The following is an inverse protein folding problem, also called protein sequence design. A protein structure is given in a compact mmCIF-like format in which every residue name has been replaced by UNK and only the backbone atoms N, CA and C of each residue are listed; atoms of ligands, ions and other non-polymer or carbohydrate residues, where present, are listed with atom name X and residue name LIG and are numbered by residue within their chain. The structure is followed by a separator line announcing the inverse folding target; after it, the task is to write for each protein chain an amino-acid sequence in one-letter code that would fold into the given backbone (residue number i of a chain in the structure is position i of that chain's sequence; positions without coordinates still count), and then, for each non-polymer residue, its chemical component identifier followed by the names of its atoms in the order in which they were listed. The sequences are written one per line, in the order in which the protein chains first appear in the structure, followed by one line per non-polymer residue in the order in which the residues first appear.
data_IF_679067004656
#
_entry.id   IF_679067004656
#
_cell.length_a   1.000
_cell.length_b   1.000
_cell.length_c   1.000
_cell.angle_alpha   90.00
_cell.angle_beta   90.00
_cell.angle_gamma   90.00
#
_symmetry.space_group_name_H-M   'P 1'
#
loop_
_entity.id
_entity.type
_entity.pdbx_description
1 polymer ?
#
# COMPACT_ATOMS: atom_id res chain seq x y z
N UNK A 1 25.24 23.51 13.87
CA UNK A 1 23.91 23.04 14.10
C UNK A 1 23.38 23.00 12.71
N UNK A 2 22.55 21.75 12.30
CA UNK A 2 22.07 21.41 11.11
C UNK A 2 20.42 22.51 11.39
N UNK A 3 20.62 23.06 10.61
CA UNK A 3 19.21 24.18 10.46
C UNK A 3 17.82 22.68 9.65
N UNK A 4 16.87 23.34 10.08
CA UNK A 4 15.89 22.64 10.10
C UNK A 4 15.56 22.65 8.14
N UNK A 5 15.37 21.13 7.35
CA UNK A 5 14.73 21.44 6.17
C UNK A 5 13.80 20.54 6.23
N UNK A 6 13.11 20.83 4.97
CA UNK A 6 11.55 20.29 4.82
C UNK A 6 12.06 19.14 3.69
N UNK A 7 13.38 19.09 3.52
CA UNK A 7 13.66 18.19 2.37
C UNK A 7 14.09 16.75 3.22
N UNK A 8 13.72 15.53 2.11
CA UNK A 8 13.72 14.46 3.11
C UNK A 8 14.95 13.94 2.05
N UNK A 9 16.17 12.72 3.49
CA UNK A 9 16.65 11.78 2.53
C UNK A 9 16.44 10.09 2.39
N UNK A 10 15.43 10.01 3.42
CA UNK A 10 14.92 8.80 3.71
C UNK A 10 13.97 8.48 4.30
N UNK A 11 13.13 8.21 2.64
CA UNK A 11 11.62 8.56 2.68
C UNK A 11 11.20 7.20 3.82
N UNK A 12 11.61 6.09 4.25
CA UNK A 12 10.82 5.00 4.84
C UNK A 12 10.72 5.63 6.53
N UNK A 13 11.70 6.58 6.58
CA UNK A 13 11.76 7.24 8.21
C UNK A 13 10.34 7.63 8.05
N UNK A 14 9.65 8.85 7.19
CA UNK A 14 8.84 9.59 7.19
C UNK A 14 7.71 9.03 6.61
N UNK A 15 7.96 7.41 6.22
CA UNK A 15 6.54 6.59 6.30
C UNK A 15 6.07 6.38 7.52
N UNK A 16 7.40 5.66 8.09
CA UNK A 16 6.93 5.54 9.23
C UNK A 16 6.26 6.49 10.81
N UNK A 17 6.83 7.23 10.46
CA UNK A 17 6.39 8.71 11.41
C UNK A 17 4.58 8.77 10.55
N UNK A 18 4.19 9.19 9.61
CA UNK A 18 3.05 9.44 9.13
C UNK A 18 2.31 7.98 9.70
N UNK A 19 2.41 6.92 9.35
CA UNK A 19 1.79 5.62 9.52
C UNK A 19 1.30 5.94 11.32
N UNK A 20 2.55 5.93 12.16
CA UNK A 20 2.25 5.33 13.11
C UNK A 20 1.08 6.74 14.10
N UNK A 21 1.59 8.16 13.52
CA UNK A 21 1.15 8.92 14.53
C UNK A 21 -0.19 9.95 14.02
N UNK A 22 0.09 9.70 12.14
CA UNK A 22 -1.54 10.51 11.81
C UNK A 22 -2.31 9.29 10.89
N UNK A 23 -1.65 8.49 10.36
CA UNK A 23 -2.49 7.19 10.15
C UNK A 23 -3.39 6.38 11.21
N UNK A 24 -3.01 5.91 11.51
CA UNK A 24 -3.68 5.23 13.22
C UNK A 24 -4.64 6.36 13.98
N UNK A 25 -3.36 7.39 14.30
CA UNK A 25 -4.13 8.74 14.88
C UNK A 25 -4.00 8.19 16.50
N UNK A 26 -3.63 6.95 17.05
CA UNK A 26 -3.71 6.80 18.31
C UNK A 26 -2.51 6.58 19.39
N UNK A 27 -1.57 7.53 18.60
CA UNK A 27 -0.17 7.78 19.24
C UNK A 27 -0.10 9.52 19.40
N UNK A 28 0.73 9.23 20.78
CA UNK A 28 0.94 10.63 21.11
C UNK A 28 2.67 10.53 21.08
N UNK A 29 2.63 11.78 21.25
CA UNK A 29 3.96 12.90 21.56
C UNK A 29 5.11 11.42 22.66
N UNK A 30 4.82 11.38 23.66
CA UNK A 30 4.59 10.52 24.48
C UNK A 30 5.21 8.82 24.28
N UNK A 31 4.48 8.09 23.37
CA UNK A 31 4.00 6.69 22.96
C UNK A 31 5.55 7.08 21.72
N UNK A 32 6.51 7.71 21.60
CA UNK A 32 7.82 7.91 20.46
C UNK A 32 8.82 7.37 21.67
N UNK A 33 9.29 6.54 21.60
CA UNK A 33 10.29 5.55 22.52
C UNK A 33 11.77 5.35 21.14
N UNK A 34 11.36 5.54 20.06
CA UNK A 34 12.51 5.14 19.34
C UNK A 34 14.18 5.98 19.33
N UNK A 35 13.78 7.25 19.22
CA UNK A 35 15.04 8.72 19.17
C UNK A 35 14.17 9.43 19.97
N UNK A 36 15.18 10.56 20.08
CA UNK A 36 15.16 11.99 21.07
C UNK A 36 13.74 12.21 20.70
N UNK A 37 12.99 13.10 21.70
CA UNK A 37 11.45 14.18 21.22
C UNK A 37 11.99 15.36 20.25
N UNK A 38 13.26 15.40 19.44
CA UNK A 38 13.65 16.85 18.99
C UNK A 38 13.35 15.86 17.73
N UNK A 39 13.35 14.50 17.43
CA UNK A 39 13.51 13.92 16.34
C UNK A 39 11.68 14.01 15.85
N UNK A 40 11.46 13.79 16.69
CA UNK A 40 10.01 13.59 16.66
C UNK A 40 9.15 14.73 16.73
N UNK A 41 9.84 16.11 16.64
CA UNK A 41 8.73 17.16 16.63
C UNK A 41 9.44 17.95 15.51
N UNK A 42 11.03 17.50 14.62
CA UNK A 42 11.38 17.80 13.79
C UNK A 42 10.53 17.06 12.24
N UNK A 43 10.37 15.43 12.40
CA UNK A 43 9.83 14.84 11.58
C UNK A 43 8.41 15.11 11.45
N UNK A 44 7.45 15.79 12.49
CA UNK A 44 5.99 16.77 12.68
C UNK A 44 5.84 18.05 12.33
N UNK A 45 6.98 18.63 12.19
CA UNK A 45 7.13 19.70 11.76
C UNK A 45 7.40 19.77 10.00
N UNK A 46 7.88 18.82 9.56
CA UNK A 46 7.82 18.04 7.84
C UNK A 46 6.75 17.99 7.24
N UNK A 47 6.21 17.04 8.35
CA UNK A 47 4.61 16.62 7.75
C UNK A 47 3.69 17.52 7.67
N UNK A 48 3.74 18.42 8.87
CA UNK A 48 2.69 19.50 8.92
C UNK A 48 3.10 20.29 7.84
N UNK A 49 4.54 20.65 7.47
CA UNK A 49 4.47 22.08 6.32
C UNK A 49 4.37 21.25 4.86
N UNK A 50 4.21 19.90 4.70
CA UNK A 50 3.81 19.41 3.64
C UNK A 50 2.50 19.25 3.41
N UNK A 51 1.88 18.87 4.22
CA UNK A 51 0.32 18.32 4.47
C UNK A 51 -0.63 19.41 4.88
N UNK A 52 -0.57 20.41 5.26
CA UNK A 52 -0.93 22.28 6.02
C UNK A 52 -2.08 21.91 6.49
N UNK A 53 -3.25 21.89 5.94
CA UNK A 53 -4.82 21.80 6.29
C UNK A 53 -5.46 20.45 6.37
N UNK A 54 -4.99 19.68 6.15
CA UNK A 54 -5.03 18.23 6.59
C UNK A 54 -4.94 17.32 7.84
N UNK A 55 -4.00 18.40 8.42
CA UNK A 55 -3.67 17.90 9.94
C UNK A 55 -4.42 18.48 11.06
N UNK A 56 -5.26 17.60 11.64
CA UNK A 56 -6.05 17.97 12.92
C UNK A 56 -5.40 17.06 14.44
N UNK A 57 -5.95 18.14 15.34
CA UNK A 57 -5.76 17.81 16.55
C UNK A 57 -6.68 17.61 17.59
N UNK A 58 -6.78 16.47 18.59
CA UNK A 58 -7.70 16.20 19.26
C UNK A 58 -6.70 16.02 21.08
N UNK A 59 -7.26 16.57 21.76
CA UNK A 59 -7.15 16.71 22.88
C UNK A 59 -7.61 15.35 24.05
N UNK A 60 -6.96 14.08 23.61
CA UNK A 60 -7.71 12.99 24.37
C UNK A 60 -6.48 12.79 25.78
N UNK A 61 -7.07 12.92 27.08
CA UNK A 61 -6.55 12.37 28.46
C UNK A 61 -5.29 13.23 28.59
N UNK A 62 -5.74 14.22 27.96
CA UNK A 62 -4.39 15.85 28.20
C UNK A 62 -3.68 15.24 27.90
N UNK A 63 -3.12 14.27 26.45
CA UNK A 63 -2.04 14.16 25.10
C UNK A 63 -2.69 14.86 23.95
N UNK A 64 -1.92 15.51 23.51
CA UNK A 64 -2.37 16.25 22.26
C UNK A 64 -1.95 15.45 21.00
N UNK A 65 -3.30 14.33 20.30
CA UNK A 65 -3.03 13.74 19.62
C UNK A 65 -2.96 14.63 17.94
N UNK A 66 -1.95 14.07 16.82
CA UNK A 66 -2.15 14.54 15.61
C UNK A 66 -2.37 13.70 14.82
N UNK A 67 -3.71 13.95 13.90
CA UNK A 67 -4.02 13.03 12.80
C UNK A 67 -4.59 13.63 11.53
N UNK A 68 -4.05 13.24 10.29
CA UNK A 68 -4.77 13.20 9.06
C UNK A 68 -6.67 13.15 9.22
N UNK A 69 -6.95 14.56 8.99
CA UNK A 69 -8.55 14.40 8.42
C UNK A 69 -8.53 14.66 7.28
N UNK A 70 -8.78 13.69 6.30
CA UNK A 70 -9.25 14.45 5.01
C UNK A 70 -10.73 13.70 4.52
N UNK A 71 -11.31 14.89 3.89
CA UNK A 71 -12.43 14.33 3.59
C UNK A 71 -12.54 13.92 2.04
N UNK A 72 -12.03 12.74 1.36
CA UNK A 72 -11.97 12.35 0.45
C UNK A 72 -12.90 12.66 -0.45
N UNK A 73 -13.88 13.29 -0.37
CA UNK A 73 -14.73 14.09 -1.52
C UNK A 73 -14.64 15.46 -1.88
N UNK A 74 -13.51 16.17 -0.96
CA UNK A 74 -13.42 17.56 -1.49
C UNK A 74 -11.74 17.61 -1.61
N UNK A 75 -11.06 16.09 -2.03
CA UNK A 75 -10.12 16.42 -2.40
C UNK A 75 -10.16 15.96 -3.65
N UNK A 76 -9.08 16.51 -4.60
CA UNK A 76 -8.76 16.09 -5.89
C UNK A 76 -7.98 15.58 -6.19
N UNK A 77 -6.39 15.88 -5.33
CA UNK A 77 -5.40 14.86 -5.71
C UNK A 77 -5.46 14.54 -4.17
N UNK A 78 -4.12 13.51 -4.36
CA UNK A 78 -4.14 12.85 -2.70
C UNK A 78 -2.32 13.41 -2.27
N UNK A 79 -3.31 14.24 -1.11
CA UNK A 79 -2.29 14.98 -0.66
C UNK A 79 -0.69 14.49 0.04
N UNK A 80 -0.90 12.93 0.13
CA UNK A 80 0.11 12.49 0.64
C UNK A 80 1.31 12.37 -0.36
N UNK A 81 1.03 12.86 -2.11
CA UNK A 81 1.64 12.73 -3.03
C UNK A 81 2.63 13.71 -2.45
N UNK A 82 2.83 14.94 -1.85
CA UNK A 82 4.18 15.55 -1.39
C UNK A 82 5.37 15.18 -0.35
N UNK A 83 4.85 14.30 -0.12
CA UNK A 83 5.84 13.17 0.72
C UNK A 83 6.92 12.96 -0.51
N UNK A 84 6.43 12.27 -1.42
CA UNK A 84 7.65 11.76 -2.56
C UNK A 84 7.98 13.29 -3.17
N UNK A 85 7.81 13.96 -3.36
CA UNK A 85 8.39 15.60 -3.84
C UNK A 85 8.94 15.85 -2.72
N UNK A 86 8.82 15.59 -1.93
CA UNK A 86 9.92 16.49 -0.63
C UNK A 86 11.12 16.11 -0.89
N UNK A 87 12.00 15.59 -1.76
CA UNK A 87 13.16 14.43 -1.82
C UNK A 87 14.17 15.67 -1.84
N UNK A 88 14.98 15.12 -0.25
CA UNK A 88 16.12 16.54 -0.67
C UNK A 88 17.70 16.06 -1.83
N UNK A 89 18.23 16.94 -2.41
CA UNK A 89 19.48 16.41 -3.60
C UNK A 89 20.65 17.52 -3.45
N UNK A 90 21.79 16.95 -3.17
CA UNK A 90 22.94 18.03 -2.90
C UNK A 90 23.00 19.28 -4.12
N UNK A 91 23.50 20.01 -3.96
CA UNK A 91 23.58 21.22 -4.50
C UNK A 91 24.74 20.52 -5.74
N UNK A 92 25.55 19.86 -6.14
CA UNK A 92 26.27 18.62 -6.88
C UNK A 92 25.04 18.38 -7.71
N UNK A 93 24.55 17.46 -7.05
CA UNK A 93 23.50 16.83 -7.76
C UNK A 93 22.17 17.40 -9.01
N UNK A 94 22.04 18.44 -8.09
CA UNK A 94 20.80 19.33 -9.03
C UNK A 94 21.50 20.52 -10.37
N UNK A 95 22.64 20.73 -9.79
CA UNK A 95 23.63 21.21 -10.71
C UNK A 95 23.74 20.58 -11.95
N UNK A 96 24.81 19.09 -11.93
CA UNK A 96 24.69 18.23 -12.96
C UNK A 96 23.86 17.97 -13.48
N UNK A 97 22.61 17.76 -12.97
CA UNK A 97 21.10 17.17 -13.55
C UNK A 97 21.13 18.16 -14.68
N UNK A 98 21.47 19.28 -14.53
CA UNK A 98 20.35 20.62 -15.48
C UNK A 98 21.34 20.41 -16.87
N UNK A 99 22.93 20.70 -15.85
CA UNK A 99 23.95 20.93 -16.63
C UNK A 99 23.80 19.58 -18.39
N UNK A 100 23.92 18.73 -17.46
CA UNK A 100 24.45 16.99 -18.41
C UNK A 100 22.89 17.89 -19.21
N UNK A 101 21.69 17.90 -19.15
CA UNK A 101 20.50 17.78 -19.63
C UNK A 101 20.79 19.18 -20.85
N UNK A 102 20.43 20.24 -20.38
CA UNK A 102 20.96 21.63 -21.21
C UNK A 102 22.44 21.08 -22.10
N UNK A 103 23.05 20.70 -22.16
CA UNK A 103 24.73 19.89 -22.98
C UNK A 103 24.10 19.36 -24.22
N UNK A 104 23.53 18.26 -23.54
CA UNK A 104 23.06 17.27 -24.05
C UNK A 104 21.63 17.18 -25.37
N UNK A 105 21.14 18.55 -25.14
CA UNK A 105 19.86 18.92 -25.57
C UNK A 105 20.95 19.33 -26.89
N UNK A 106 22.01 20.29 -26.84
CA UNK A 106 22.56 20.75 -28.28
C UNK A 106 23.61 19.61 -28.46
N UNK A 107 24.35 18.90 -28.29
CA UNK A 107 25.52 17.85 -28.74
C UNK A 107 24.49 16.19 -28.58
N UNK A 108 24.46 15.92 -29.61
CA UNK A 108 23.64 14.11 -29.22
C UNK A 108 24.10 13.15 -28.61
N UNK A 109 25.62 13.14 -28.63
CA UNK A 109 26.69 12.33 -28.35
C UNK A 109 27.97 12.47 -28.04
N UNK A 110 28.07 12.48 -26.42
CA UNK A 110 29.46 12.57 -25.79
C UNK A 110 29.89 11.73 -24.96
N UNK A 111 31.66 11.64 -24.69
CA UNK A 111 31.95 11.06 -24.09
C UNK A 111 31.78 11.54 -22.39
N UNK A 112 32.47 10.71 -21.44
CA UNK A 112 32.74 11.26 -20.07
C UNK A 112 33.48 12.20 -19.92
N UNK A 113 34.66 12.49 -20.79
CA UNK A 113 35.75 13.70 -21.09
C UNK A 113 35.23 14.54 -21.17
N UNK A 114 34.91 14.63 -22.87
CA UNK A 114 33.67 15.70 -23.33
C UNK A 114 33.00 16.04 -22.54
N UNK A 115 31.86 15.51 -21.68
CA UNK A 115 30.93 16.11 -20.74
C UNK A 115 31.73 16.86 -19.93
N UNK A 116 32.74 16.47 -19.24
CA UNK A 116 33.23 17.65 -18.19
C UNK A 116 33.74 18.90 -18.48
N UNK A 117 34.20 18.60 -19.91
CA UNK A 117 34.90 19.56 -20.38
C UNK A 117 33.78 20.93 -20.92
N UNK A 118 33.00 20.31 -21.14
CA UNK A 118 31.71 20.84 -21.83
C UNK A 118 31.06 21.19 -20.45
N UNK A 119 31.16 20.69 -19.27
CA UNK A 119 30.68 21.58 -18.10
C UNK A 119 31.27 22.56 -17.70
N UNK A 120 32.50 22.39 -17.70
CA UNK A 120 33.81 23.58 -17.25
C UNK A 120 33.67 24.96 -18.02
N UNK A 121 33.61 24.51 -19.66
CA UNK A 121 33.73 25.62 -20.10
C UNK A 121 32.17 26.87 -20.74
N UNK A 122 31.11 26.14 -20.59
CA UNK A 122 29.75 26.27 -20.31
C UNK A 122 29.15 27.07 -19.51
N UNK A 123 29.93 26.46 -18.15
CA UNK A 123 29.31 26.62 -16.93
C UNK A 123 30.21 27.63 -15.90
N UNK A 124 31.53 27.51 -16.42
CA UNK A 124 32.90 27.86 -15.92
C UNK A 124 32.46 27.06 -14.19
N UNK A 125 32.39 25.84 -14.10
CA UNK A 125 32.43 25.28 -13.08
C UNK A 125 33.01 23.49 -13.31
N UNK A 126 34.02 23.70 -12.74
CA UNK A 126 34.50 21.70 -13.01
C UNK A 126 34.62 21.11 -11.95
N UNK A 127 33.78 20.15 -12.12
CA UNK A 127 33.86 18.74 -11.43
C UNK A 127 34.86 17.56 -11.93
N UNK A 128 34.98 16.74 -10.38
CA UNK A 128 35.40 15.30 -11.09
C UNK A 128 35.03 14.78 -11.59
N UNK A 129 35.78 14.46 -12.66
CA UNK A 129 35.54 13.28 -13.78
C UNK A 129 34.55 11.83 -12.94
N UNK A 130 35.15 11.62 -11.93
CA UNK A 130 33.95 10.59 -11.11
C UNK A 130 32.64 11.01 -10.70
N UNK A 131 32.41 12.36 -9.92
CA UNK A 131 31.10 12.69 -9.35
C UNK A 131 30.44 12.86 -10.76
N UNK A 132 31.20 13.77 -12.25
CA UNK A 132 29.98 13.31 -13.36
C UNK A 132 29.89 12.03 -13.82
N UNK A 133 30.38 11.08 -13.70
CA UNK A 133 30.55 9.72 -14.33
C UNK A 133 29.19 9.19 -13.39
N UNK A 134 29.27 9.31 -12.22
CA UNK A 134 28.44 8.88 -11.25
C UNK A 134 26.73 9.19 -11.16
N UNK A 135 26.87 10.70 -11.83
CA UNK A 135 25.74 11.14 -11.74
C UNK A 135 25.00 11.24 -13.36
N UNK A 136 25.85 10.97 -14.61
CA UNK A 136 25.75 9.84 -15.96
C UNK A 136 25.26 8.84 -15.49
N UNK A 137 25.81 7.88 -14.58
CA UNK A 137 25.54 6.30 -14.79
C UNK A 137 23.91 6.22 -13.79
N UNK A 138 23.86 7.10 -13.05
CA UNK A 138 22.42 7.60 -12.12
C UNK A 138 21.42 7.74 -13.10
N UNK A 139 21.51 8.67 -14.21
CA UNK A 139 20.80 9.22 -15.16
C UNK A 139 20.52 7.99 -16.20
N UNK A 140 21.10 7.78 -16.94
CA UNK A 140 20.96 6.47 -17.33
C UNK A 140 20.16 5.13 -16.78
N UNK A 141 20.58 4.97 -15.40
CA UNK A 141 20.07 3.91 -14.92
C UNK A 141 18.51 3.78 -14.32
N UNK A 142 18.11 5.63 -14.50
CA UNK A 142 16.82 6.48 -14.45
C UNK A 142 16.61 6.54 -15.89
N UNK A 143 17.03 6.26 -16.40
CA UNK A 143 16.09 5.76 -17.79
C UNK A 143 16.37 7.36 -18.53
N UNK A 144 16.41 8.84 -18.05
CA UNK A 144 16.64 9.88 -18.17
C UNK A 144 18.39 10.42 -19.93
N UNK A 145 18.78 9.38 -19.48
CA UNK A 145 19.83 9.44 -20.92
C UNK A 145 20.10 7.98 -21.01
N UNK A 146 20.48 7.61 -22.61
CA UNK A 146 20.68 6.48 -23.10
C UNK A 146 22.90 6.26 -22.88
N UNK A 147 22.95 5.12 -22.87
CA UNK A 147 24.41 4.71 -23.11
C UNK A 147 25.09 4.17 -24.15
N UNK A 148 25.73 4.44 -25.08
CA UNK A 148 25.83 3.59 -26.11
C UNK A 148 27.81 3.19 -26.32
N UNK A 149 28.03 2.10 -26.91
CA UNK A 149 29.93 2.27 -26.85
C UNK A 149 30.05 1.87 -28.06
N UNK A 150 31.13 3.18 -28.12
CA UNK A 150 32.16 2.70 -29.15
C UNK A 150 33.45 2.81 -29.01
N UNK A 151 33.73 1.88 -29.54
CA UNK A 151 35.18 1.03 -29.75
C UNK A 151 35.68 0.67 -28.24
N UNK A 152 36.40 1.88 -27.95
CA UNK A 152 36.65 1.69 -26.38
C UNK A 152 35.84 2.23 -25.41
N UNK A 153 35.31 3.45 -25.94
CA UNK A 153 34.75 4.57 -24.96
C UNK A 153 33.78 4.24 -25.24
N UNK A 154 32.50 4.85 -24.14
CA UNK A 154 31.04 5.00 -23.37
C UNK A 154 30.48 6.41 -23.93
N UNK A 155 29.73 6.62 -24.72
CA UNK A 155 29.16 7.78 -24.92
C UNK A 155 27.71 7.94 -24.81
N UNK A 156 27.45 8.90 -24.17
CA UNK A 156 25.90 9.42 -23.45
C UNK A 156 25.31 10.00 -24.44
N UNK A 157 23.88 10.21 -24.63
CA UNK A 157 23.16 10.64 -25.56
C UNK A 157 21.49 11.34 -24.56
N UNK A 158 21.08 12.24 -24.76
CA UNK A 158 19.31 12.28 -24.20
C UNK A 158 18.62 10.89 -24.56
N UNK A 159 18.10 10.50 -23.62
CA UNK A 159 16.78 9.51 -24.00
C UNK A 159 15.19 10.40 -24.50
N UNK A 160 14.63 9.57 -25.62
CA UNK A 160 13.50 10.57 -26.03
C UNK A 160 12.71 10.66 -25.14
N UNK A 161 12.27 12.06 -24.97
CA UNK A 161 11.12 12.53 -24.38
C UNK A 161 10.12 11.66 -24.75
N UNK A 162 9.52 10.43 -23.75
CA UNK A 162 8.12 9.66 -24.57
C UNK A 162 6.95 10.25 -23.81
N UNK A 163 7.07 10.70 -22.39
CA UNK A 163 5.58 11.52 -22.08
C UNK A 163 5.54 13.15 -22.54
N UNK A 164 6.75 13.65 -23.35
CA UNK A 164 6.15 14.69 -23.99
C UNK A 164 4.85 14.20 -25.39
N UNK A 165 6.23 13.40 -25.76
CA UNK A 165 5.58 12.77 -27.01
C UNK A 165 4.15 12.39 -27.11
N UNK A 166 3.54 11.60 -25.82
CA UNK A 166 2.35 11.47 -25.41
C UNK A 166 1.61 12.14 -24.97
N UNK A 167 1.68 12.89 -24.40
CA UNK A 167 0.85 13.72 -23.98
C UNK A 167 0.56 15.19 -25.47
N UNK A 168 1.55 15.42 -25.90
CA UNK A 168 1.32 16.18 -27.39
C UNK A 168 0.34 15.50 -28.45
N UNK A 169 0.33 14.01 -28.12
CA UNK A 169 -0.57 13.43 -29.46
C UNK A 169 -1.55 13.01 -29.20
N UNK A 170 -2.13 13.11 -27.69
CA UNK A 170 -3.59 12.72 -27.07
C UNK A 170 -3.76 13.96 -26.05
N UNK A 171 -4.99 14.69 -26.37
CA UNK A 171 -5.31 15.66 -25.63
C UNK A 171 -6.19 14.66 -24.45
N UNK A 172 -7.15 13.93 -24.74
CA UNK A 172 -7.68 12.90 -23.88
C UNK A 172 -6.92 12.68 -22.49
N UNK A 173 -5.41 12.20 -22.62
CA UNK A 173 -4.81 11.77 -21.98
C UNK A 173 -4.72 12.75 -20.48
N UNK A 174 -4.40 14.00 -20.59
CA UNK A 174 -4.66 14.43 -19.35
C UNK A 174 -5.82 13.96 -18.36
N UNK A 175 -7.27 13.76 -19.24
CA UNK A 175 -7.90 13.92 -18.35
C UNK A 175 -7.92 12.66 -17.74
N UNK A 176 -7.51 11.21 -18.07
CA UNK A 176 -7.07 10.11 -18.12
C UNK A 176 -6.59 10.22 -16.78
N UNK A 177 -5.12 10.89 -16.93
CA UNK A 177 -3.57 10.98 -15.83
C UNK A 177 -5.05 11.71 -14.70
N UNK A 178 -5.79 13.01 -14.72
CA UNK A 178 -6.64 13.38 -13.19
C UNK A 178 -7.52 12.22 -13.03
N UNK A 179 -8.03 11.18 -14.02
CA UNK A 179 -8.56 9.93 -12.86
C UNK A 179 -7.77 9.02 -12.38
N UNK A 180 -6.89 8.55 -13.27
CA UNK A 180 -5.61 7.39 -12.69
C UNK A 180 -5.47 7.52 -12.02
N UNK A 181 -4.96 8.96 -11.43
CA UNK A 181 -3.76 9.57 -10.53
C UNK A 181 -4.09 9.04 -9.09
N UNK A 182 -6.14 9.03 -8.96
CA UNK A 182 -6.25 8.68 -7.92
C UNK A 182 -6.99 7.32 -7.69
N UNK A 183 -7.44 6.52 -8.53
CA UNK A 183 -7.38 5.07 -8.84
C UNK A 183 -6.18 3.85 -9.34
N UNK A 184 -5.26 4.08 -9.79
CA UNK A 184 -4.37 3.28 -9.66
C UNK A 184 -3.44 3.66 -8.84
N UNK A 185 -2.83 2.04 -8.85
CA UNK A 185 -1.64 1.76 -8.64
C UNK A 185 -0.71 2.42 -8.47
N UNK A 186 0.33 3.15 -7.56
CA UNK A 186 1.22 4.33 -8.43
C UNK A 186 0.78 5.48 -8.59
N UNK A 187 -0.38 6.41 -8.51
CA UNK A 187 -1.16 7.08 -9.29
C UNK A 187 -0.22 8.35 -8.84
N UNK A 188 0.63 8.98 -7.72
CA UNK A 188 1.60 9.59 -7.30
C UNK A 188 2.47 9.98 -8.98
N UNK A 189 2.60 8.99 -9.98
CA UNK A 189 3.33 9.09 -11.02
C UNK A 189 2.54 9.81 -11.94
N UNK A 190 1.23 9.66 -11.94
CA UNK A 190 -0.13 10.82 -12.49
C UNK A 190 0.39 12.03 -12.17
N UNK A 191 0.37 12.40 -10.61
CA UNK A 191 0.42 13.29 -9.92
C UNK A 191 1.69 14.53 -10.82
N UNK A 192 2.90 13.41 -10.80
CA UNK A 192 4.22 14.26 -11.30
C UNK A 192 3.98 14.91 -12.75
N UNK A 193 3.23 13.62 -13.41
CA UNK A 193 2.96 14.38 -14.95
C UNK A 193 2.01 15.26 -15.30
N UNK A 194 1.06 15.46 -14.09
CA UNK A 194 -0.06 16.58 -14.17
C UNK A 194 1.17 17.60 -13.85
N UNK A 195 1.63 17.96 -12.44
CA UNK A 195 2.28 19.08 -12.12
C UNK A 195 4.07 19.30 -13.06
N UNK A 196 4.23 18.74 -14.11
CA UNK A 196 5.16 19.05 -14.98
C UNK A 196 4.60 19.60 -16.34
N UNK A 197 2.78 19.31 -16.76
CA UNK A 197 1.92 19.89 -17.78
C UNK A 197 1.43 20.99 -16.77
N UNK A 198 1.47 21.89 -16.24
CA UNK A 198 0.91 22.66 -15.08
C UNK A 198 -0.68 22.40 -14.82
N UNK A 199 -0.91 21.36 -14.99
CA UNK A 199 -2.15 20.88 -15.03
C UNK A 199 -2.89 20.02 -13.55
N UNK A 200 -3.91 20.46 -12.90
CA UNK A 200 -4.58 19.62 -11.52
C UNK A 200 -5.71 19.11 -12.28
N UNK A 201 -6.31 18.29 -10.89
CA UNK A 201 -7.61 17.16 -11.42
C UNK A 201 -8.91 18.45 -10.60
N UNK A 202 -9.65 18.95 -11.75
CA UNK A 202 -10.90 19.63 -11.62
C UNK A 202 -11.85 19.04 -12.48
N UNK A 203 -11.42 18.10 -12.96
CA UNK A 203 -12.84 16.63 -13.63
C UNK A 203 -13.46 16.05 -12.14
N UNK A 204 -12.75 15.04 -11.61
CA UNK A 204 -13.12 13.85 -10.38
C UNK A 204 -13.29 14.27 -9.29
N UNK A 205 -13.99 13.73 -8.56
CA UNK A 205 -14.34 13.60 -7.06
C UNK A 205 -14.72 11.95 -6.86
N UNK A 206 -13.76 11.77 -5.69
CA UNK A 206 -13.82 10.45 -5.30
C UNK A 206 -14.63 10.18 -3.79
N UNK A 207 -15.22 9.34 -3.66
CA UNK A 207 -16.61 9.25 -2.68
C UNK A 207 -15.68 8.47 -1.73
N UNK A 208 -14.65 7.46 -2.18
CA UNK A 208 -14.02 5.87 -1.77
C UNK A 208 -12.81 6.20 -1.54
N UNK A 209 -11.73 6.89 -1.45
CA UNK A 209 -10.58 7.41 -2.13
C UNK A 209 -9.16 6.69 -0.59
N UNK A 210 -8.62 5.49 -1.20
CA UNK A 210 -7.67 4.87 -0.09
C UNK A 210 -6.54 5.72 -0.24
N UNK A 211 -6.26 7.33 -0.07
CA UNK A 211 -5.17 8.03 0.19
C UNK A 211 -3.56 7.53 0.66
N UNK A 212 -4.10 6.87 1.36
CA UNK A 212 -2.79 5.92 2.14
C UNK A 212 -1.55 4.93 1.41
N UNK A 213 -2.19 4.44 0.67
CA UNK A 213 -1.72 3.26 -0.33
C UNK A 213 -0.49 3.85 -1.04
N UNK A 214 -0.47 5.33 -1.00
CA UNK A 214 1.09 5.77 -1.52
C UNK A 214 1.99 5.59 -0.61
N UNK A 215 1.82 5.69 0.24
CA UNK A 215 2.64 5.56 1.74
C UNK A 215 3.45 3.98 1.97
N UNK A 216 2.89 3.04 1.26
CA UNK A 216 3.24 1.53 0.64
C UNK A 216 3.58 1.64 -0.19
N UNK A 217 3.72 2.35 -1.37
CA UNK A 217 4.15 2.12 -2.97
C UNK A 217 5.28 1.72 -3.40
N UNK A 218 6.22 2.19 -2.63
CA UNK A 218 7.79 1.89 -2.83
C UNK A 218 8.01 0.65 -2.79
N UNK A 219 6.92 -0.16 -1.51
CA UNK A 219 7.03 -1.83 -0.47
C UNK A 219 6.52 -2.70 -1.67
N UNK A 220 5.22 -2.03 -2.22
CA UNK A 220 4.40 -2.55 -3.40
C UNK A 220 5.58 -2.90 -4.62
N UNK A 221 6.22 -1.81 -5.15
CA UNK A 221 7.14 -1.83 -6.87
C UNK A 221 8.11 -2.95 -5.91
N UNK A 222 8.90 -3.18 -5.08
CA UNK A 222 10.12 -4.17 -4.62
C UNK A 222 9.02 -5.39 -5.29
N UNK A 223 8.10 -5.73 -4.12
CA UNK A 223 7.23 -7.10 -4.50
C UNK A 223 6.56 -7.15 -5.93
N UNK A 224 5.99 -6.43 -6.47
CA UNK A 224 6.08 -6.55 -7.85
C UNK A 224 6.98 -6.96 -9.04
N UNK A 225 7.95 -6.21 -8.78
CA UNK A 225 9.23 -6.90 -9.24
C UNK A 225 9.63 -8.44 -9.09
N UNK A 226 9.62 -8.98 -7.55
CA UNK A 226 10.06 -9.78 -7.13
C UNK A 226 9.06 -11.07 -7.68
N UNK A 227 7.50 -10.68 -7.60
CA UNK A 227 6.38 -11.51 -8.44
C UNK A 227 6.63 -11.52 -10.09
N UNK A 228 7.03 -10.43 -10.83
CA UNK A 228 7.54 -10.05 -12.39
C UNK A 228 8.65 -11.45 -12.66
N UNK A 229 9.38 -11.02 -11.59
CA UNK A 229 10.67 -11.99 -11.71
C UNK A 229 10.64 -13.12 -11.26
N UNK A 230 9.85 -13.65 -10.58
CA UNK A 230 9.03 -15.22 -9.62
C UNK A 230 10.35 -15.43 -8.98
N UNK A 231 10.85 -14.33 -8.17
CA UNK A 231 11.86 -14.47 -6.94
C UNK A 231 11.66 -14.32 -5.76
N UNK A 232 11.73 -15.06 -5.20
CA UNK A 232 11.75 -15.27 -3.43
C UNK A 232 12.40 -13.69 -3.08
N UNK A 233 11.37 -13.35 -1.51
CA UNK A 233 11.81 -11.79 -0.99
C UNK A 233 12.13 -12.92 0.13
N UNK A 234 12.64 -11.54 0.83
CA UNK A 234 12.98 -11.36 2.43
C UNK A 234 12.72 -10.38 2.76
N UNK A 235 11.45 -10.27 3.75
CA UNK A 235 11.75 -8.53 4.41
C UNK A 235 10.88 -8.45 5.74
N UNK A 236 11.75 -7.73 6.33
CA UNK A 236 11.17 -7.32 7.89
C UNK A 236 9.31 -6.42 8.04
N UNK A 237 8.69 -7.72 9.09
CA UNK A 237 7.25 -7.16 9.26
C UNK A 237 7.63 -6.83 10.55
N UNK A 238 7.10 -5.60 11.04
CA UNK A 238 6.56 -4.71 12.34
C UNK A 238 5.43 -3.96 12.30
N UNK A 239 4.31 -5.09 12.77
CA UNK A 239 3.29 -4.32 13.94
C UNK A 239 3.08 -3.13 14.79
N UNK A 240 2.48 -2.23 14.72
CA UNK A 240 2.68 -1.38 15.41
C UNK A 240 2.12 -1.46 17.03
N UNK A 241 1.23 -2.91 17.03
CA UNK A 241 1.24 -3.18 18.36
C UNK A 241 1.90 -3.64 19.11
N UNK A 242 2.98 -4.29 18.44
CA UNK A 242 4.35 -5.61 19.22
C UNK A 242 5.35 -4.77 18.70
N UNK A 243 6.52 -4.61 19.66
CA UNK A 243 7.75 -4.37 19.96
C UNK A 243 8.62 -5.74 19.00
N UNK A 244 7.96 -6.70 18.86
CA UNK A 244 8.37 -7.93 18.09
C UNK A 244 8.76 -7.41 16.60
N UNK A 245 10.01 -7.68 16.12
CA UNK A 245 10.10 -7.80 14.18
C UNK A 245 10.41 -9.06 13.57
N UNK A 246 9.59 -9.81 13.08
CA UNK A 246 9.40 -10.50 12.53
C UNK A 246 10.48 -10.66 10.86
N UNK A 247 11.26 -11.44 11.22
CA UNK A 247 12.34 -11.58 9.75
C UNK A 247 11.03 -12.70 8.88
N UNK A 248 10.84 -11.98 7.73
CA UNK A 248 9.78 -13.39 7.07
C UNK A 248 10.83 -13.74 5.37
N UNK A 249 10.79 -14.46 5.28
CA UNK A 249 11.02 -15.15 4.01
C UNK A 249 9.99 -15.94 2.92
N UNK A 250 10.11 -16.22 1.76
CA UNK A 250 9.57 -16.63 0.89
C UNK A 250 8.97 -16.54 -0.34
N UNK A 251 8.21 -17.14 -1.42
CA UNK A 251 7.81 -16.80 -2.36
C UNK A 251 6.40 -15.88 -2.68
N UNK A 252 6.32 -15.00 -2.86
CA UNK A 252 5.54 -13.45 -3.25
C UNK A 252 4.64 -13.97 -4.22
N UNK A 253 3.06 -14.26 -4.28
CA UNK A 253 2.13 -14.98 -5.18
C UNK A 253 1.22 -13.68 -5.62
N UNK A 254 0.54 -12.97 -4.91
CA UNK A 254 -0.32 -12.31 -5.13
C UNK A 254 -0.51 -10.59 -4.21
N UNK A 255 -0.89 -9.75 -4.44
CA UNK A 255 -1.61 -8.63 -3.94
C UNK A 255 -2.83 -8.59 -3.82
N UNK A 256 -3.29 -8.81 -1.98
CA UNK A 256 -4.79 -8.88 -2.51
C UNK A 256 -5.32 -7.54 -1.85
N UNK A 257 -6.01 -7.10 -2.12
CA UNK A 257 -6.87 -5.34 -1.09
C UNK A 257 -8.01 -6.05 -0.83
N UNK A 258 -8.32 -5.52 0.59
CA UNK A 258 -9.58 -5.54 1.17
C UNK A 258 -10.78 -4.59 0.98
N UNK A 259 -11.73 -5.03 -0.07
CA UNK A 259 -12.66 -3.97 -0.44
C UNK A 259 -13.36 -3.46 0.65
N UNK A 260 -13.40 -4.01 1.83
CA UNK A 260 -14.06 -3.74 3.11
C UNK A 260 -13.06 -2.14 3.68
N UNK A 261 -12.04 -2.82 3.92
CA UNK A 261 -11.00 -1.54 4.59
C UNK A 261 -9.76 -1.22 3.53
N UNK A 262 -9.64 -1.14 2.47
CA UNK A 262 -8.62 -0.64 1.56
C UNK A 262 -7.59 -1.34 1.86
N UNK A 263 -7.09 -1.81 2.77
CA UNK A 263 -5.89 -2.78 3.27
C UNK A 263 -5.60 -3.75 2.09
N UNK A 264 -3.94 -3.31 1.88
CA UNK A 264 -3.19 -4.05 0.67
C UNK A 264 -2.69 -5.12 1.54
N UNK A 265 -2.27 -6.34 0.91
CA UNK A 265 -1.73 -7.49 1.81
C UNK A 265 -0.65 -7.83 0.21
N UNK A 266 0.55 -8.55 0.73
CA UNK A 266 1.01 -9.53 0.07
C UNK A 266 0.93 -11.10 0.86
N UNK A 267 0.27 -11.72 -0.35
CA UNK A 267 0.55 -13.29 -0.20
C UNK A 267 1.89 -13.99 -0.15
N UNK A 268 2.16 -14.55 0.29
CA UNK A 268 3.66 -14.95 0.09
C UNK A 268 3.15 -17.15 0.51
N UNK A 269 3.97 -17.57 -0.06
CA UNK A 269 4.12 -18.95 0.17
C UNK A 269 5.28 -19.35 1.04
N UNK A 270 5.08 -19.68 2.70
CA UNK A 270 6.54 -19.83 3.36
C UNK A 270 6.71 -21.39 2.95
N UNK A 271 7.95 -21.40 2.96
CA UNK A 271 8.49 -22.58 2.14
C UNK A 271 8.45 -23.79 3.56
N UNK A 272 8.98 -22.85 4.85
CA UNK A 272 9.71 -23.43 6.13
C UNK A 272 8.53 -24.39 6.72
N UNK A 273 6.94 -23.22 6.63
CA UNK A 273 5.36 -23.34 7.70
C UNK A 273 4.63 -24.13 6.13
N UNK A 274 5.31 -24.27 4.96
CA UNK A 274 4.59 -25.17 3.73
C UNK A 274 3.07 -24.46 4.21
N UNK A 275 2.70 -23.24 3.88
CA UNK A 275 1.60 -22.36 3.89
C UNK A 275 1.44 -21.01 3.32
N UNK A 276 0.57 -20.20 2.71
CA UNK A 276 0.04 -18.93 2.44
C UNK A 276 0.00 -18.45 3.90
N UNK A 277 0.85 -17.51 3.64
CA UNK A 277 0.14 -16.19 4.53
C UNK A 277 0.23 -15.17 4.06
N UNK A 278 -0.37 -14.48 4.51
CA UNK A 278 -0.93 -13.08 4.15
C UNK A 278 -0.01 -11.86 4.99
N UNK A 279 0.45 -10.72 4.54
CA UNK A 279 1.40 -9.77 5.23
C UNK A 279 0.70 -8.52 5.05
N UNK A 280 0.13 -7.80 5.92
CA UNK A 280 -0.16 -5.98 5.43
C UNK A 280 1.09 -5.72 4.50
N UNK A 281 0.69 -4.96 3.92
CA UNK A 281 2.00 -4.07 3.34
C UNK A 281 2.55 -3.09 4.58
N UNK A 282 1.78 -2.50 4.60
CA UNK A 282 1.60 -1.08 5.72
C UNK A 282 3.01 -1.76 6.67
N UNK A 283 2.69 -3.54 6.99
CA UNK A 283 3.59 -3.55 8.34
C UNK A 283 5.04 -4.03 7.77
N UNK A 284 5.19 -3.76 6.54
CA UNK A 284 6.19 -4.45 5.92
C UNK A 284 7.40 -2.89 5.75
N UNK A 285 8.15 -3.39 6.30
CA UNK A 285 9.77 -2.05 6.40
C UNK A 285 10.50 -1.42 5.52
N UNK A 286 10.98 -3.20 5.04
CA UNK A 286 12.19 -3.51 3.75
C UNK A 286 12.02 -4.61 2.97
N UNK A 287 12.14 -4.65 2.14
CA UNK A 287 12.02 -6.03 1.49
C UNK A 287 13.46 -6.11 0.10
N UNK A 288 13.87 -7.07 0.59
CA UNK A 288 15.38 -8.22 -0.87
C UNK A 288 14.85 -8.96 -1.72
N UNK A 289 15.26 -8.30 -2.48
CA UNK A 289 14.91 -9.73 -3.25
C UNK A 289 15.76 -10.48 -4.04
N UNK A 290 15.78 -11.97 -3.35
CA UNK A 290 16.63 -12.79 -3.50
C UNK A 290 16.68 -13.19 -5.04
N UNK A 291 17.33 -14.84 -4.89
CA UNK A 291 17.32 -16.10 -6.16
C UNK A 291 15.73 -16.32 -7.11
N UNK A 292 15.97 -16.41 -7.94
CA UNK A 292 14.62 -17.07 -8.72
C UNK A 292 14.46 -18.57 -8.39
N UNK A 293 12.66 -18.16 -8.45
CA UNK A 293 12.27 -19.49 -7.18
C UNK A 293 12.05 -20.51 -8.81
N UNK A 294 12.53 -21.47 -8.95
CA UNK A 294 12.20 -22.61 -10.19
C UNK A 294 10.68 -22.63 -9.73
N UNK A 295 10.52 -23.34 -8.46
CA UNK A 295 8.74 -23.92 -8.44
C UNK A 295 7.66 -22.97 -8.07
N UNK A 296 8.10 -21.38 -8.70
CA UNK A 296 6.83 -20.20 -8.78
C UNK A 296 6.01 -20.47 -8.69
N UNK A 297 5.51 -21.18 -10.44
CA UNK A 297 4.04 -21.69 -10.98
C UNK A 297 3.48 -22.82 -9.98
N UNK A 298 4.27 -23.38 -9.88
CA UNK A 298 3.75 -24.81 -8.76
C UNK A 298 2.81 -23.62 -7.88
N UNK A 299 3.48 -23.50 -6.56
CA UNK A 299 2.90 -22.70 -5.66
C UNK A 299 1.86 -21.38 -5.97
N UNK A 300 1.99 -20.81 -7.12
CA UNK A 300 0.93 -20.01 -7.88
C UNK A 300 -0.18 -20.51 -8.07
N UNK A 301 -0.14 -21.93 -8.84
CA UNK A 301 -1.19 -22.72 -9.26
C UNK A 301 -2.24 -23.28 -7.90
N UNK A 302 -1.11 -23.67 -6.88
CA UNK A 302 -1.61 -24.49 -5.69
C UNK A 302 -2.76 -23.09 -4.81
N UNK A 303 -1.63 -21.87 -5.01
CA UNK A 303 -2.80 -20.54 -4.62
C UNK A 303 -4.12 -20.31 -5.15
N UNK A 304 -4.10 -20.75 -6.49
CA UNK A 304 -5.59 -20.47 -7.04
C UNK A 304 -6.58 -21.31 -6.91
N UNK A 305 -6.16 -22.61 -6.70
CA UNK A 305 -7.18 -23.59 -6.21
C UNK A 305 -7.31 -23.37 -5.10
N UNK A 306 -6.93 -22.48 -3.93
CA UNK A 306 -7.13 -22.31 -2.29
C UNK A 306 -7.87 -20.75 -2.26
N UNK A 307 -8.05 -20.37 -3.22
CA UNK A 307 -8.75 -18.79 -3.24
C UNK A 307 -10.22 -18.66 -2.87
N UNK A 308 -11.09 -20.12 -3.21
CA UNK A 308 -12.43 -20.56 -3.60
C UNK A 308 -12.72 -20.90 -1.64
N UNK A 309 -11.70 -21.01 -0.42
CA UNK A 309 -11.98 -21.71 0.52
C UNK A 309 -11.66 -20.19 1.37
N UNK A 310 -10.68 -19.05 0.72
CA UNK A 310 -10.40 -17.54 1.61
C UNK A 310 -12.33 -16.81 1.71
N UNK A 311 -11.96 -16.85 3.00
CA UNK A 311 -13.51 -15.90 3.07
C UNK A 311 -13.45 -14.52 2.77
N UNK A 312 -11.91 -14.32 3.07
CA UNK A 312 -11.12 -12.38 2.95
C UNK A 312 -9.78 -12.35 2.37
N UNK A 313 -8.89 -12.14 3.30
CA UNK A 313 -7.31 -12.19 3.29
C UNK A 313 -7.09 -13.28 4.15
N UNK A 314 -7.37 -13.95 4.81
CA UNK A 314 -6.70 -14.90 5.66
C UNK A 314 -6.59 -16.29 5.08
N UNK A 315 -5.70 -16.91 5.75
CA UNK A 315 -5.51 -18.47 5.45
C UNK A 315 -5.42 -19.08 6.03
N UNK A 316 -5.92 -18.32 7.82
CA UNK A 316 -5.80 -18.81 9.03
C UNK A 316 -4.69 -19.57 9.41
N UNK A 317 -4.57 -20.37 10.59
CA UNK A 317 -3.24 -20.88 11.36
C UNK A 317 -3.32 -22.39 10.98
N UNK A 318 -4.67 -22.70 10.66
CA UNK A 318 -4.32 -24.58 9.99
C UNK A 318 -4.22 -24.63 8.32
N UNK A 319 -4.12 -26.00 8.00
CA UNK A 319 -3.21 -26.05 6.55
C UNK A 319 -4.87 -26.79 6.34
N UNK A 320 -5.80 -27.11 6.82
CA UNK A 320 -6.85 -27.92 6.22
C UNK A 320 -7.76 -26.57 6.73
N UNK A 321 -8.79 -26.24 5.59
CA UNK A 321 -10.09 -25.58 5.99
C UNK A 321 -10.80 -26.24 6.73
N UNK A 322 -12.00 -25.30 7.45
CA UNK A 322 -13.23 -25.86 8.33
C UNK A 322 -14.31 -25.66 7.65
N UNK A 323 -15.24 -26.71 8.05
CA UNK A 323 -16.72 -26.11 7.52
C UNK A 323 -17.65 -25.57 8.25
N UNK A 324 -17.33 -24.24 8.04
CA UNK A 324 -18.85 -23.10 8.97
C UNK A 324 -20.14 -23.97 8.41
N UNK A 325 -21.57 -23.62 9.25
CA UNK A 325 -22.34 -23.92 9.34
C UNK A 325 -23.13 -22.84 9.97
N UNK A 326 -24.15 -22.16 9.45
CA UNK A 326 -25.20 -21.45 10.09
C UNK A 326 -26.80 -21.98 9.75
N UNK A 327 -27.30 -21.92 11.18
CA UNK A 327 -28.71 -22.50 10.97
C UNK A 327 -29.58 -21.14 11.15
N UNK A 328 -30.18 -20.66 9.81
CA UNK A 328 -31.22 -19.81 10.14
C UNK A 328 -32.75 -19.78 9.95
N UNK A 329 -33.72 -19.35 10.97
CA UNK A 329 -35.13 -19.05 10.65
C UNK A 329 -35.28 -17.80 9.74
N UNK A 330 -35.89 -18.20 8.63
CA UNK A 330 -36.58 -17.77 7.04
C UNK A 330 -37.83 -17.21 7.24
N UNK A 331 -38.81 -16.27 7.68
CA UNK A 331 -40.14 -16.65 7.47
C UNK A 331 -40.26 -16.55 5.29
N UNK A 332 -41.26 -17.78 5.39
CA UNK A 332 -41.02 -17.89 3.78
C UNK A 332 -42.06 -17.12 2.98
N UNK A 333 -43.26 -16.23 4.03
CA UNK A 333 -44.11 -15.98 3.23
C UNK A 333 -44.11 -14.13 3.30
N UNK A 334 -42.70 -13.68 4.47
CA UNK A 334 -42.76 -12.27 4.37
C UNK A 334 -40.83 -12.03 4.04
N UNK A 335 -40.08 -12.77 4.07
CA UNK A 335 -38.65 -12.87 4.03
C UNK A 335 -37.60 -13.69 2.68
N UNK A 336 -38.71 -13.82 1.60
CA UNK A 336 -38.10 -14.90 0.87
C UNK A 336 -36.72 -14.12 0.09
N UNK A 337 -36.75 -12.43 0.24
CA UNK A 337 -34.94 -11.27 0.23
C UNK A 337 -34.11 -12.02 0.66
N UNK A 338 -34.18 -12.65 2.09
CA UNK A 338 -33.17 -12.96 2.97
C UNK A 338 -32.29 -14.52 2.06
N UNK A 339 -33.07 -14.96 1.51
CA UNK A 339 -32.40 -16.52 0.72
C UNK A 339 -31.98 -15.78 -0.41
N UNK A 340 -32.43 -14.78 -0.75
CA UNK A 340 -31.87 -14.51 -1.98
C UNK A 340 -30.24 -13.58 -1.93
N UNK A 341 -30.57 -12.50 -0.87
CA UNK A 341 -29.25 -12.10 0.06
C UNK A 341 -28.20 -13.53 0.83
N UNK A 342 -28.61 -14.28 0.98
CA UNK A 342 -27.62 -15.43 1.36
C UNK A 342 -26.80 -16.09 0.45
N UNK A 343 -27.84 -16.56 -0.82
CA UNK A 343 -27.22 -16.86 -2.14
C UNK A 343 -26.27 -16.06 -3.15
N UNK A 344 -26.37 -14.40 -2.68
CA UNK A 344 -25.70 -13.69 -3.67
C UNK A 344 -24.55 -13.40 -2.61
N UNK A 345 -24.21 -13.16 -1.59
CA UNK A 345 -23.27 -12.61 -0.35
C UNK A 345 -22.52 -13.70 -0.03
N UNK A 346 -23.21 -14.98 0.10
CA UNK A 346 -22.18 -15.58 0.53
C UNK A 346 -21.29 -16.85 -0.08
N UNK A 347 -20.56 -15.91 -1.19
CA UNK A 347 -19.41 -16.40 -1.94
C UNK A 347 -19.52 -17.64 -2.01
N UNK A 348 -20.48 -18.58 -2.82
CA UNK A 348 -20.61 -19.78 -3.56
C UNK A 348 -21.01 -20.99 -2.50
N UNK A 349 -21.08 -20.54 -1.23
CA UNK A 349 -21.57 -21.52 -0.18
C UNK A 349 -22.86 -21.92 -0.24
N UNK A 350 -23.08 -23.30 0.27
CA UNK A 350 -24.06 -24.61 0.16
C UNK A 350 -25.52 -23.43 0.81
N UNK A 351 -26.88 -23.13 0.40
CA UNK A 351 -27.88 -23.11 1.15
C UNK A 351 -28.73 -24.05 1.10
N UNK A 352 -29.39 -24.96 2.16
CA UNK A 352 -30.29 -25.93 1.96
C UNK A 352 -31.14 -25.70 2.77
N UNK A 353 -32.65 -25.85 2.46
CA UNK A 353 -33.83 -26.23 3.21
C UNK A 353 -33.46 -27.49 4.18
N UNK A 354 -34.15 -27.31 5.53
CA UNK A 354 -34.06 -28.57 6.49
C UNK A 354 -35.26 -28.73 6.44
N UNK A 355 -36.06 -27.42 7.22
CA UNK A 355 -37.32 -27.91 7.75
C UNK A 355 -38.19 -26.63 7.17
N UNK A 356 -39.78 -26.39 7.14
CA UNK A 356 -40.45 -24.93 7.41
C UNK A 356 -39.50 -23.99 7.57
N UNK A 357 -39.67 -22.83 7.49
CA UNK A 357 -38.76 -21.46 7.89
C UNK A 357 -37.48 -22.03 8.11
N UNK A 358 -36.60 -23.07 7.81
CA UNK A 358 -35.19 -23.39 8.53
C UNK A 358 -34.15 -23.44 7.28
N UNK A 359 -33.41 -22.83 7.48
CA UNK A 359 -32.29 -23.23 6.36
C UNK A 359 -31.26 -23.68 6.97
N UNK A 360 -29.85 -24.15 6.40
CA UNK A 360 -28.63 -24.09 6.76
C UNK A 360 -27.66 -23.62 5.48
N UNK A 361 -26.91 -23.19 5.87
CA UNK A 361 -25.82 -22.80 5.15
C UNK A 361 -24.36 -22.96 5.72
N UNK A 362 -24.00 -23.67 4.57
CA UNK A 362 -22.53 -24.14 4.50
C UNK A 362 -21.72 -23.76 3.80
N UNK A 363 -20.31 -23.64 4.52
CA UNK A 363 -18.95 -23.34 3.64
C UNK A 363 -17.67 -23.76 3.97
N UNK A 364 -16.98 -24.05 3.05
CA UNK A 364 -15.49 -24.66 3.83
C UNK A 364 -14.54 -23.44 3.77
N UNK A 365 -14.32 -22.63 4.74
CA UNK A 365 -13.22 -21.62 4.70
C UNK A 365 -12.16 -21.75 5.34
N UNK A 366 -11.08 -21.53 5.10
CA UNK A 366 -9.46 -21.49 5.94
C UNK A 366 -9.62 -20.62 7.20
N UNK A 367 -10.73 -19.71 7.50
CA UNK A 367 -10.47 -18.53 8.78
C UNK A 367 -12.08 -18.13 8.79
N UNK A 368 -12.78 -18.97 9.98
CA UNK A 368 -14.09 -18.83 10.46
C UNK A 368 -14.05 -17.46 10.85
N UNK A 369 -12.69 -16.46 11.26
CA UNK A 369 -13.31 -15.30 11.80
C UNK A 369 -13.67 -14.32 11.00
N UNK A 370 -13.45 -14.58 9.85
CA UNK A 370 -13.46 -13.58 8.58
C UNK A 370 -14.98 -13.97 8.28
N UNK A 371 -15.87 -14.97 8.19
CA UNK A 371 -17.18 -14.67 8.05
C UNK A 371 -17.75 -14.03 8.92
N UNK A 372 -17.44 -13.82 10.08
CA UNK A 372 -18.05 -13.38 11.50
C UNK A 372 -18.74 -12.39 10.87
N UNK A 373 -18.33 -11.29 10.14
CA UNK A 373 -18.82 -9.54 9.62
C UNK A 373 -20.57 -10.12 9.25
N UNK A 374 -20.19 -10.83 7.81
CA UNK A 374 -21.11 -11.40 7.68
C UNK A 374 -22.30 -11.96 8.07
N UNK A 375 -22.09 -13.06 8.97
CA UNK A 375 -22.86 -13.61 9.85
C UNK A 375 -23.89 -12.80 10.60
N UNK A 376 -23.18 -11.69 11.52
CA UNK A 376 -23.84 -10.91 12.20
C UNK A 376 -24.82 -9.84 12.31
N UNK A 377 -24.79 -9.99 9.88
CA UNK A 377 -25.53 -8.76 9.61
C UNK A 377 -27.06 -9.67 9.64
N UNK A 378 -27.13 -10.98 9.61
CA UNK A 378 -28.29 -11.79 10.09
C UNK A 378 -28.67 -11.66 11.31
N UNK A 379 -28.40 -10.94 12.32
CA UNK A 379 -29.00 -10.97 13.35
C UNK A 379 -30.22 -10.93 13.95
N UNK A 380 -31.05 -11.88 14.85
CA UNK A 380 -32.26 -12.39 14.51
C UNK A 380 -32.85 -12.90 13.59
N UNK A 381 -31.98 -13.47 12.97
CA UNK A 381 -32.50 -15.07 12.31
C UNK A 381 -31.93 -16.20 12.59
N UNK A 382 -30.32 -16.01 13.48
CA UNK A 382 -29.78 -17.07 13.60
C UNK A 382 -29.93 -17.81 14.57
N UNK A 383 -30.24 -19.00 14.06
CA UNK A 383 -30.46 -20.27 15.15
C UNK A 383 -29.57 -20.46 15.97
N UNK A 384 -28.41 -21.22 14.78
CA UNK A 384 -27.19 -21.42 15.76
C UNK A 384 -25.73 -21.52 14.78
N UNK A 385 -24.47 -21.06 15.29
CA UNK A 385 -23.58 -21.67 14.22
C UNK A 385 -22.63 -22.62 14.96
N UNK A 386 -22.22 -22.78 14.38
CA UNK A 386 -20.49 -24.06 14.26
C UNK A 386 -20.09 -23.44 13.40
N UNK A 387 -19.15 -23.27 13.69
CA UNK A 387 -17.35 -22.96 13.19
C UNK A 387 -16.29 -23.68 12.46
N UNK A 388 -16.52 -24.83 13.59
CA UNK A 388 -15.16 -25.98 13.75
C UNK A 388 -14.28 -25.27 14.42
N UNK A 389 -14.32 -23.99 15.09
CA UNK A 389 -13.85 -23.49 15.88
C UNK A 389 -14.15 -22.75 17.14
N UNK A 390 -13.15 -23.46 18.38
CA UNK A 390 -14.13 -23.12 19.49
C UNK A 390 -14.30 -21.76 20.01
N UNK A 391 -12.81 -21.14 19.58
CA UNK A 391 -12.94 -19.80 19.89
C UNK A 391 -14.04 -18.66 19.38
N UNK A 392 -13.83 -18.84 17.65
CA UNK A 392 -14.80 -17.91 17.19
C UNK A 392 -16.10 -18.54 17.64
N UNK A 393 -17.08 -19.69 17.85
CA UNK A 393 -17.62 -19.76 18.23
C UNK A 393 -18.32 -18.99 19.64
N UNK A 394 -17.64 -19.62 20.81
CA UNK A 394 -17.63 -18.97 22.22
C UNK A 394 -17.55 -17.20 21.79
N UNK A 395 -16.73 -16.58 21.04
CA UNK A 395 -16.83 -15.42 20.93
C UNK A 395 -17.78 -14.73 20.25
N UNK A 396 -18.53 -15.68 19.58
CA UNK A 396 -19.68 -15.19 18.56
C UNK A 396 -21.00 -15.10 19.75
N UNK A 397 -20.95 -16.29 20.60
CA UNK A 397 -22.22 -15.80 21.48
C UNK A 397 -22.25 -14.61 22.71
N UNK A 398 -20.59 -14.77 23.04
CA UNK A 398 -20.25 -13.91 23.98
C UNK A 398 -20.44 -12.48 23.66
N UNK A 399 -20.36 -12.43 22.04
CA UNK A 399 -20.99 -10.87 21.89
C UNK A 399 -22.41 -10.57 22.18
N UNK A 400 -22.95 -11.68 21.69
CA UNK A 400 -24.40 -11.78 21.07
C UNK A 400 -25.01 -11.41 22.56
N UNK A 401 -24.60 -12.06 23.92
CA UNK A 401 -24.85 -11.92 25.16
C UNK A 401 -24.77 -10.31 25.71
N UNK A 402 -23.57 -10.29 25.05
CA UNK A 402 -22.93 -8.84 26.04
C UNK A 402 -23.95 -7.65 24.94
N UNK A 403 -24.23 -7.94 23.66
CA UNK A 403 -25.29 -6.97 22.99
C UNK A 403 -26.98 -7.16 23.66
N UNK A 404 -27.37 -8.52 23.71
CA UNK A 404 -28.46 -8.56 24.75
C UNK A 404 -28.21 -7.47 26.05
N UNK A 405 -27.14 -7.58 26.80
CA UNK A 405 -27.65 -7.12 28.01
C UNK A 405 -27.44 -5.08 28.06
N UNK A 406 -26.66 -5.05 26.66
CA UNK A 406 -26.68 -3.07 26.36
C UNK A 406 -28.12 -2.88 26.10
N UNK A 407 -29.04 -3.99 25.36
CA UNK A 407 -30.04 -3.19 24.56
C UNK A 407 -31.20 -4.09 25.88
N UNK A 408 -31.53 -4.57 26.76
CA UNK A 408 -32.22 -5.32 27.56
C UNK A 408 -31.89 -5.15 29.25
N UNK A 409 -31.17 -3.84 29.34
CA UNK A 409 -30.60 -3.90 30.45
C UNK A 409 -29.84 -5.22 31.66
N UNK A 410 -28.52 -5.24 32.26
CA UNK A 410 -28.11 -6.13 33.28
C UNK A 410 -29.21 -5.53 34.34
N UNK A 411 -30.09 -6.26 34.64
CA UNK A 411 -30.91 -6.00 35.66
C UNK A 411 -30.20 -6.08 36.75
N UNK A 412 -29.33 -4.83 37.59
CA UNK A 412 -29.05 -4.59 39.09
C UNK A 412 -30.35 -3.82 39.56
N UNK A 413 -31.28 -4.52 39.94
CA UNK A 413 -32.24 -4.40 41.37
C UNK A 413 -31.29 -5.91 41.85
#
# INVERSE_FOLDING_TARGET
MKNFSELIKNFDKIRDYMRDFFVYGFKSRSNFTQKSLRTYDNEKRRIESYLGDCIKYNNMNGEKNTFISLDSSSVTENPLYSVWKAKSFTNNDIMLHFYLLDILTYESLLDIEQLSDKICERYSTCFDTQTVRNKVKESVKEGILNSCKQGRKLYYSLSRDFLKTLVNNYDDIIDALKYYQAIAPFGVIGSYILDNEENKNDIFHFKHHFVVHTLEDKVLLEILKAINEKREINFINKSPRSEYILKVSGVPLKIFVSNQTGRRYVNIYNKKRKRFVNYRLDYIKSVNILDICIEYDFFKQKLEKNLDKCWGVSFGNSIRGKTFYAKFYVDEERELYILDRIKKEGRKGTLKKVDKNIYIYSKEIFDTNEIMSWIKSFTGRIISIESGDKFVDERFYSDMKKMKEMYLGGDTD
#
